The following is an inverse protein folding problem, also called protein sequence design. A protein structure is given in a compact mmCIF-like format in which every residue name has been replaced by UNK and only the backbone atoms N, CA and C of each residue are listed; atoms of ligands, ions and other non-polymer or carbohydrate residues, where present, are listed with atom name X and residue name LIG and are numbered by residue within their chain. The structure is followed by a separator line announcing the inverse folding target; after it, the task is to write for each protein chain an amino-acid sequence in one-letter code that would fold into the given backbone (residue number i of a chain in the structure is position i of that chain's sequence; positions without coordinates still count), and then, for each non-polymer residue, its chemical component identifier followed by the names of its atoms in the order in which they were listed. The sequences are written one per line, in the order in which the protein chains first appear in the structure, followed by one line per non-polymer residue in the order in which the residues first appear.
data_IF_602553370456
#
_entry.id   IF_602553370456
#
_cell.length_a   1.000
_cell.length_b   1.000
_cell.length_c   1.000
_cell.angle_alpha   90.00
_cell.angle_beta   90.00
_cell.angle_gamma   90.00
#
_symmetry.space_group_name_H-M   'P 1'
#
loop_
_entity.id
_entity.type
_entity.pdbx_description
1 polymer ?
#
# COMPACT_ATOMS: atom_id res chain seq x y z
N UNK A 1 23.42 -26.74 -17.52
CA UNK A 1 22.43 -27.07 -17.30
C UNK A 1 21.10 -26.12 -16.90
N UNK A 2 19.95 -25.93 -17.89
CA UNK A 2 19.42 -25.04 -18.59
C UNK A 2 18.24 -24.56 -16.88
N UNK A 3 18.61 -23.83 -16.37
CA UNK A 3 17.52 -23.11 -16.04
C UNK A 3 15.70 -24.16 -15.91
N UNK A 4 16.01 -24.44 -14.69
CA UNK A 4 14.42 -24.96 -14.28
C UNK A 4 14.18 -23.77 -12.93
N UNK A 5 14.55 -22.64 -12.98
CA UNK A 5 14.46 -22.22 -11.65
C UNK A 5 13.91 -20.77 -12.28
N UNK A 6 14.02 -20.28 -13.43
CA UNK A 6 13.45 -19.18 -15.00
C UNK A 6 11.84 -19.61 -14.01
N UNK A 7 10.90 -18.87 -13.50
CA UNK A 7 9.62 -18.76 -13.81
C UNK A 7 8.87 -19.86 -12.39
N UNK A 8 9.29 -20.33 -11.38
CA UNK A 8 9.23 -20.33 -10.18
C UNK A 8 7.77 -19.23 -9.81
N UNK A 9 6.71 -20.32 -9.74
CA UNK A 9 5.37 -19.96 -9.26
C UNK A 9 4.96 -20.35 -7.76
N UNK A 10 5.14 -19.94 -7.02
CA UNK A 10 4.81 -20.34 -5.35
C UNK A 10 3.23 -19.85 -5.22
N UNK A 11 2.07 -20.29 -4.83
CA UNK A 11 1.19 -20.54 -4.54
C UNK A 11 0.87 -20.15 -2.86
N UNK A 12 0.23 -19.21 -2.56
CA UNK A 12 -1.10 -19.34 -1.46
C UNK A 12 -1.86 -20.29 -0.99
N UNK A 13 -2.56 -20.24 -0.23
CA UNK A 13 -3.66 -21.11 -0.15
C UNK A 13 -4.77 -20.02 -0.19
N UNK A 14 -6.28 -20.45 0.37
CA UNK A 14 -7.47 -19.87 0.55
C UNK A 14 -7.93 -19.30 1.87
N UNK A 15 -6.83 -19.04 2.81
CA UNK A 15 -6.58 -18.76 4.19
C UNK A 15 -5.44 -18.30 4.40
N UNK A 16 -5.48 -17.77 5.92
CA UNK A 16 -4.46 -16.43 5.85
C UNK A 16 -3.39 -17.34 6.52
N UNK A 17 -2.34 -17.22 5.68
CA UNK A 17 -1.53 -18.09 5.63
C UNK A 17 0.28 -17.03 6.01
N UNK A 18 1.48 -17.78 5.39
CA UNK A 18 2.78 -17.50 4.45
C UNK A 18 3.00 -18.24 3.71
N UNK A 19 3.96 -17.47 2.64
CA UNK A 19 4.21 -17.65 1.60
C UNK A 19 5.72 -17.20 1.08
N UNK A 20 6.39 -18.18 1.10
CA UNK A 20 8.12 -18.09 1.26
C UNK A 20 8.84 -18.99 0.25
N UNK A 21 9.70 -18.43 -0.20
CA UNK A 21 11.19 -18.56 -1.07
C UNK A 21 11.99 -17.83 -0.62
N UNK A 22 12.36 -16.82 0.14
CA UNK A 22 13.27 -16.24 0.34
C UNK A 22 14.89 -16.51 0.35
N UNK A 23 14.73 -17.97 0.02
CA UNK A 23 16.64 -18.77 0.08
C UNK A 23 17.12 -18.22 -1.60
N UNK A 24 16.10 -18.12 -2.65
CA UNK A 24 16.37 -18.04 -3.75
C UNK A 24 16.99 -16.43 -4.23
N UNK A 25 18.03 -16.92 -5.21
CA UNK A 25 18.55 -15.49 -5.87
C UNK A 25 17.98 -15.11 -6.68
N UNK A 26 17.17 -16.26 -7.60
CA UNK A 26 16.55 -15.89 -8.86
C UNK A 26 14.86 -15.68 -8.74
N UNK A 27 14.22 -14.67 -9.67
CA UNK A 27 13.31 -14.22 -10.00
C UNK A 27 12.15 -15.06 -9.91
N UNK A 28 11.06 -15.00 -8.82
CA UNK A 28 10.05 -15.58 -8.21
C UNK A 28 8.81 -15.06 -8.62
N UNK A 29 7.73 -15.76 -8.95
CA UNK A 29 6.47 -14.96 -8.90
C UNK A 29 5.24 -15.73 -7.66
N UNK A 30 5.05 -14.75 -7.41
CA UNK A 30 4.38 -15.42 -5.96
C UNK A 30 2.61 -15.12 -6.17
N UNK A 31 1.68 -15.65 -5.92
CA UNK A 31 0.36 -15.51 -6.08
C UNK A 31 -0.23 -15.68 -4.93
N UNK A 32 -0.78 -14.58 -4.08
CA UNK A 32 -1.17 -14.78 -2.51
C UNK A 32 -2.14 -15.49 -1.83
N UNK A 33 -3.08 -15.14 -3.26
CA UNK A 33 -4.48 -15.87 -3.27
C UNK A 33 -5.49 -15.26 -2.13
N UNK A 34 -6.57 -16.02 -1.51
CA UNK A 34 -7.56 -15.86 -0.73
C UNK A 34 -6.80 -16.00 1.10
N UNK A 35 -7.35 -14.32 1.62
CA UNK A 35 -7.02 -14.82 3.40
C UNK A 35 -5.87 -13.24 3.33
N UNK A 36 -5.59 -13.16 4.37
CA UNK A 36 -4.57 -12.54 5.08
C UNK A 36 -3.21 -13.13 5.10
N UNK A 37 -2.37 -12.37 3.55
CA UNK A 37 -0.99 -13.57 3.80
C UNK A 37 0.03 -12.85 4.26
N UNK A 38 1.34 -13.61 4.56
CA UNK A 38 2.56 -12.61 4.24
C UNK A 38 3.80 -13.27 3.82
N UNK A 39 4.19 -12.77 2.45
CA UNK A 39 4.96 -13.02 1.27
C UNK A 39 6.40 -12.61 1.75
N UNK A 40 7.22 -13.59 1.85
CA UNK A 40 8.72 -12.92 1.75
C UNK A 40 9.59 -13.17 0.32
N UNK A 41 9.66 -12.76 -0.34
CA UNK A 41 10.32 -12.95 -1.70
C UNK A 41 11.61 -13.12 -1.43
N UNK A 42 12.60 -12.26 -0.93
CA UNK A 42 14.11 -12.59 -0.73
C UNK A 42 14.37 -11.76 -1.26
N UNK A 43 15.36 -12.45 -2.30
CA UNK A 43 16.20 -11.61 -3.57
C UNK A 43 15.78 -12.42 -4.70
N UNK A 44 15.97 -11.61 -6.07
CA UNK A 44 15.88 -11.93 -7.51
C UNK A 44 14.66 -10.76 -7.81
N UNK A 45 14.65 -10.57 -9.05
CA UNK A 45 13.32 -9.97 -9.75
C UNK A 45 11.96 -10.71 -9.66
N UNK A 46 11.55 -10.20 -8.42
CA UNK A 46 10.36 -11.15 -7.94
C UNK A 46 8.76 -10.67 -8.72
N UNK A 47 8.18 -11.19 -8.74
CA UNK A 47 6.61 -11.00 -9.33
C UNK A 47 5.80 -11.02 -8.16
N UNK A 48 4.86 -10.06 -7.80
CA UNK A 48 3.50 -10.36 -6.68
C UNK A 48 2.75 -9.99 -7.44
N UNK A 49 1.55 -11.19 -7.47
CA UNK A 49 0.27 -11.24 -7.95
C UNK A 49 -0.34 -10.92 -6.90
N UNK A 50 -1.64 -9.96 -7.06
CA UNK A 50 -2.73 -9.56 -6.11
C UNK A 50 -3.76 -9.17 -7.35
N UNK A 51 -4.99 -9.98 -6.64
CA UNK A 51 -6.28 -10.04 -6.96
C UNK A 51 -7.50 -9.49 -6.15
N UNK A 52 -8.64 -8.65 -6.72
CA UNK A 52 -9.58 -8.00 -5.69
C UNK A 52 -10.23 -9.60 -5.14
N UNK A 53 -10.06 -8.61 -3.86
CA UNK A 53 -10.31 -9.57 -2.66
C UNK A 53 -10.04 -10.62 -1.75
N UNK A 54 -8.29 -10.58 -2.49
CA UNK A 54 -7.46 -11.69 -2.51
C UNK A 54 -6.86 -11.25 -0.49
N UNK A 55 -7.37 -9.93 0.19
CA UNK A 55 -6.92 -9.96 1.53
C UNK A 55 -6.26 -8.89 2.14
N UNK A 56 -5.97 -8.74 3.20
CA UNK A 56 -4.91 -7.79 3.93
C UNK A 56 -3.60 -8.15 3.83
N UNK A 57 -2.86 -8.22 2.73
CA UNK A 57 -1.87 -8.81 2.72
C UNK A 57 -0.62 -7.87 2.65
N UNK A 58 0.89 -9.18 3.02
CA UNK A 58 1.93 -8.08 3.77
C UNK A 58 2.92 -8.57 2.69
N UNK A 59 4.09 -7.68 2.13
CA UNK A 59 5.17 -7.88 1.16
C UNK A 59 6.40 -7.73 1.79
N UNK A 60 7.37 -8.75 1.98
CA UNK A 60 8.61 -8.04 2.52
C UNK A 60 9.54 -8.72 1.68
N UNK A 61 10.61 -7.81 1.04
CA UNK A 61 11.32 -8.24 0.12
C UNK A 61 12.84 -7.33 0.45
N UNK A 62 14.39 -8.25 -0.14
CA UNK A 62 15.29 -7.99 0.21
C UNK A 62 16.24 -7.62 -0.45
N UNK A 63 15.93 -7.62 -2.04
CA UNK A 63 16.59 -6.58 -2.83
C UNK A 63 16.34 -7.60 -4.63
N UNK A 64 15.51 -6.37 -5.57
CA UNK A 64 15.50 -7.12 -6.97
C UNK A 64 15.21 -5.76 -7.94
N UNK A 65 14.91 -6.12 -8.76
CA UNK A 65 14.08 -5.24 -9.61
C UNK A 65 12.39 -5.68 -9.18
N UNK A 66 11.45 -5.60 -8.46
CA UNK A 66 10.92 -6.10 -8.10
C UNK A 66 9.40 -5.65 -8.63
N UNK A 67 8.21 -6.29 -9.13
CA UNK A 67 6.86 -6.48 -9.54
C UNK A 67 5.65 -6.53 -8.84
N UNK A 68 4.66 -5.56 -8.73
CA UNK A 68 3.63 -5.74 -8.19
C UNK A 68 2.25 -6.19 -8.94
N UNK A 69 1.84 -7.00 -9.21
CA UNK A 69 0.81 -6.95 -10.46
C UNK A 69 -0.48 -6.93 -9.51
N UNK A 70 -1.04 -6.33 -10.23
CA UNK A 70 -2.44 -6.34 -10.06
C UNK A 70 -3.08 -6.87 -11.09
N UNK A 71 -4.33 -7.63 -10.95
CA UNK A 71 -5.55 -8.16 -11.28
C UNK A 71 -6.01 -7.80 -12.14
N UNK A 72 -7.50 -8.09 -12.91
CA UNK A 72 -8.59 -7.36 -13.20
C UNK A 72 -9.23 -6.80 -11.99
N UNK A 73 -10.12 -5.80 -12.46
CA UNK A 73 -10.63 -4.90 -11.67
C UNK A 73 -9.86 -4.27 -10.74
N UNK A 74 -8.72 -3.72 -10.59
CA UNK A 74 -8.06 -2.76 -10.16
C UNK A 74 -7.17 -1.84 -11.25
N UNK A 75 -7.68 -0.75 -10.94
CA UNK A 75 -7.06 0.79 -11.75
C UNK A 75 -5.91 1.24 -11.00
N UNK A 76 -5.51 2.11 -11.97
CA UNK A 76 -4.38 2.94 -11.02
C UNK A 76 -5.01 4.31 -10.20
N UNK A 77 -6.10 4.70 -11.11
CA UNK A 77 -6.96 4.81 -10.39
C UNK A 77 -7.75 4.85 -9.31
N UNK A 78 -8.14 3.47 -8.83
CA UNK A 78 -9.07 3.20 -7.69
C UNK A 78 -8.12 2.56 -6.79
N UNK A 79 -6.79 2.90 -6.75
CA UNK A 79 -5.39 2.72 -5.26
C UNK A 79 -5.12 3.35 -4.68
N UNK A 80 -5.16 3.76 -3.69
CA UNK A 80 -4.78 4.81 -2.81
C UNK A 80 -3.48 4.43 -2.58
N UNK A 81 -2.22 5.43 -2.27
CA UNK A 81 -0.94 5.08 -1.84
C UNK A 81 -0.50 5.86 -0.37
N UNK A 82 -0.11 5.06 0.32
CA UNK A 82 0.17 6.06 1.70
C UNK A 82 1.18 5.45 2.26
N UNK A 83 1.91 6.28 3.11
CA UNK A 83 2.88 5.60 4.74
C UNK A 83 2.51 5.65 5.54
N UNK A 84 2.92 4.16 6.38
CA UNK A 84 2.53 4.09 7.88
C UNK A 84 4.29 3.58 8.72
N UNK A 85 4.58 4.28 9.18
CA UNK A 85 6.32 4.08 9.47
C UNK A 85 7.06 4.31 8.32
N UNK A 86 7.76 2.84 8.33
CA UNK A 86 8.31 2.74 7.44
C UNK A 86 7.76 1.94 6.13
N UNK A 87 6.41 1.57 6.08
CA UNK A 87 5.97 0.92 5.31
C UNK A 87 4.97 1.80 4.47
N UNK A 88 5.00 1.05 3.32
CA UNK A 88 4.03 1.91 2.39
C UNK A 88 2.56 0.74 2.23
N UNK A 89 1.48 1.89 2.44
CA UNK A 89 0.56 0.66 2.18
C UNK A 89 -0.64 1.22 1.15
N UNK A 90 -1.23 0.24 0.30
CA UNK A 90 -1.45 0.07 -0.88
C UNK A 90 -3.29 0.03 -0.54
N UNK A 91 -4.22 0.85 -0.40
CA UNK A 91 -5.65 0.71 -0.48
C UNK A 91 -6.09 0.39 -1.45
N UNK A 92 -7.13 -0.50 -1.37
CA UNK A 92 -8.03 -0.85 -2.45
C UNK A 92 -9.41 -0.33 -2.52
N UNK A 93 -9.83 -0.18 -3.59
CA UNK A 93 -11.93 0.09 -3.81
C UNK A 93 -12.50 -0.50 -2.96
N UNK A 94 -11.97 -1.57 -2.79
CA UNK A 94 -12.88 -2.55 -1.84
C UNK A 94 -12.26 -2.38 -0.04
N UNK A 95 -11.44 -1.79 -0.06
CA UNK A 95 -11.01 -1.48 1.82
C UNK A 95 -9.79 -2.25 2.06
N UNK A 96 -9.66 -2.99 1.32
CA UNK A 96 -8.24 -4.09 1.83
C UNK A 96 -6.80 -3.37 1.47
N UNK A 97 -6.07 -4.18 2.23
CA UNK A 97 -4.68 -3.05 2.52
C UNK A 97 -3.47 -4.46 1.71
N UNK A 98 -2.28 -3.35 0.93
CA UNK A 98 -1.90 -4.37 0.84
C UNK A 98 -0.39 -3.52 1.68
N UNK A 99 0.28 -4.13 2.16
CA UNK A 99 1.72 -3.69 3.29
C UNK A 99 2.83 -3.79 2.58
N UNK A 100 3.33 -3.34 2.30
CA UNK A 100 5.16 -3.20 2.04
C UNK A 100 5.74 -2.58 2.79
N UNK A 101 6.73 -4.24 3.24
CA UNK A 101 7.20 -3.79 4.92
C UNK A 101 8.41 -2.89 4.56
N UNK A 102 8.90 -1.90 5.11
CA UNK A 102 10.42 -0.99 5.17
C UNK A 102 10.53 -0.13 3.65
N UNK A 103 9.34 -0.30 3.06
CA UNK A 103 9.68 0.47 1.48
C UNK A 103 10.63 1.65 1.82
N UNK A 104 9.93 2.60 3.02
CA UNK A 104 10.70 4.04 3.15
C UNK A 104 11.94 4.14 4.28
N UNK A 105 12.15 2.61 4.67
CA UNK A 105 13.20 2.79 5.55
C UNK A 105 14.97 2.03 4.91
N UNK A 106 14.12 1.16 3.95
CA UNK A 106 15.32 0.20 3.04
C UNK A 106 15.05 0.52 1.74
N UNK A 107 16.02 1.09 1.02
CA UNK A 107 15.87 1.18 -0.93
C UNK A 107 15.43 -0.27 -1.28
N UNK A 108 16.20 -1.31 -0.79
CA UNK A 108 16.30 -3.08 -1.03
C UNK A 108 14.97 -3.35 -1.14
N UNK A 109 14.03 -2.75 0.26
CA UNK A 109 12.54 -3.77 0.27
C UNK A 109 11.95 -3.13 -0.25
N UNK A 110 12.36 -1.78 -1.53
CA UNK A 110 11.12 -1.26 -2.14
C UNK A 110 11.00 -2.23 -3.53
N UNK A 111 9.46 -2.46 -4.19
CA UNK A 111 8.73 -3.05 -5.57
C UNK A 111 9.06 -1.86 -6.55
N UNK A 112 10.04 -2.27 -7.39
CA UNK A 112 10.07 -0.86 -8.31
C UNK A 112 9.40 -0.24 -9.18
N UNK A 113 8.10 -1.45 -9.30
CA UNK A 113 7.50 -1.26 -10.73
C UNK A 113 5.66 -1.69 -9.54
N UNK A 114 4.66 -1.35 -10.22
CA UNK A 114 3.26 -1.50 -10.21
C UNK A 114 2.42 -1.62 -11.52
N UNK A 115 2.07 -2.70 -11.87
CA UNK A 115 1.84 -3.12 -13.18
C UNK A 115 0.18 -3.46 -13.24
N UNK A 116 -0.64 -2.69 -13.99
CA UNK A 116 -2.05 -3.04 -13.70
C UNK A 116 -2.18 -3.68 -15.13
N UNK A 117 -3.46 -4.22 -15.06
CA UNK A 117 -3.90 -5.45 -16.36
C UNK A 117 -4.42 -4.56 -17.08
N UNK A 118 -4.51 -3.12 -17.46
CA UNK A 118 -4.28 -2.31 -18.71
C UNK A 118 -3.42 -2.14 -19.42
N UNK A 119 -2.57 -2.06 -18.86
CA UNK A 119 -0.58 -2.24 -19.36
C UNK A 119 -0.15 -0.86 -18.89
N UNK A 120 -0.87 -0.48 -18.06
CA UNK A 120 -0.34 1.10 -16.59
C UNK A 120 0.51 0.60 -16.41
N UNK A 121 1.59 1.27 -15.94
CA UNK A 121 3.12 0.51 -15.38
C UNK A 121 3.40 1.87 -14.57
N UNK A 122 3.37 2.12 -13.29
CA UNK A 122 4.26 3.10 -12.40
C UNK A 122 5.60 2.78 -11.84
N UNK A 123 6.22 3.56 -12.61
CA UNK A 123 7.73 3.08 -11.91
C UNK A 123 7.68 4.00 -10.47
N UNK A 124 8.62 3.40 -9.79
CA UNK A 124 9.57 4.32 -8.23
C UNK A 124 9.01 5.70 -8.19
N UNK A 125 9.37 6.38 -9.40
CA UNK A 125 9.01 7.63 -9.15
C UNK A 125 7.78 7.95 -9.48
N UNK A 126 6.92 7.47 -10.23
CA UNK A 126 5.38 7.67 -9.80
C UNK A 126 4.65 7.34 -9.06
N UNK A 127 5.13 5.90 -8.50
CA UNK A 127 4.71 5.92 -7.04
C UNK A 127 4.95 6.83 -5.99
N UNK A 128 6.11 7.16 -5.88
CA UNK A 128 6.57 8.61 -4.62
C UNK A 128 5.64 9.85 -5.34
N UNK A 129 5.48 10.22 -6.29
CA UNK A 129 4.59 11.49 -6.99
C UNK A 129 3.14 11.05 -6.63
N UNK A 130 2.41 9.96 -6.95
CA UNK A 130 1.30 9.59 -5.98
C UNK A 130 0.91 10.04 -4.73
N UNK A 131 2.10 9.48 -3.91
CA UNK A 131 1.93 9.39 -2.20
C UNK A 131 2.27 11.29 -2.01
N UNK A 132 2.68 11.97 -2.47
CA UNK A 132 3.04 13.28 -2.16
C UNK A 132 1.68 13.99 -2.71
N UNK A 133 1.37 13.66 -4.27
CA UNK A 133 -0.14 14.44 -4.69
C UNK A 133 -1.52 14.00 -3.45
N UNK A 134 -1.36 12.97 -3.14
CA UNK A 134 -2.70 12.55 -2.14
C UNK A 134 -2.52 13.38 -0.66
N UNK A 135 -1.21 13.52 -0.35
CA UNK A 135 -0.88 14.28 0.56
C UNK A 135 -1.09 15.90 0.65
N UNK A 136 -1.00 16.27 -0.75
CA UNK A 136 -1.41 17.78 -1.01
C UNK A 136 -2.81 18.01 -0.93
N UNK A 137 -3.07 16.88 -1.66
CA UNK A 137 -5.26 17.16 -2.18
C UNK A 137 -5.26 17.05 -0.85
N UNK A 138 -5.16 16.02 0.51
CA UNK A 138 -5.67 16.14 1.85
C UNK A 138 -5.48 17.59 2.52
N UNK A 139 -4.21 18.06 2.40
CA UNK A 139 -4.26 19.65 2.75
C UNK A 139 -4.97 20.38 1.89
N UNK A 140 -4.70 20.61 1.08
CA UNK A 140 -5.93 21.27 0.22
C UNK A 140 -7.55 21.41 1.30
N UNK A 141 -8.05 20.02 1.20
CA UNK A 141 -8.97 19.85 1.20
C UNK A 141 -9.70 20.42 3.03
N UNK A 142 -8.00 20.10 3.59
CA UNK A 142 -8.13 20.58 5.46
C UNK A 142 -8.50 22.47 4.87
N UNK A 143 -7.28 22.60 3.97
CA UNK A 143 -7.64 24.36 4.44
C UNK A 143 -9.07 25.04 3.66
N UNK A 144 -9.42 23.93 2.90
CA UNK A 144 -11.15 24.55 2.30
C UNK A 144 -11.84 24.50 3.13
N UNK A 145 -11.87 23.76 4.08
CA UNK A 145 -12.82 23.43 4.87
C UNK A 145 -12.49 24.63 6.51
N UNK A 146 -11.13 24.60 6.53
CA UNK A 146 -11.04 26.06 7.21
C UNK A 146 -11.38 27.67 6.99
N UNK A 147 -11.40 27.38 5.70
CA UNK A 147 -11.91 28.99 4.92
C UNK A 147 -13.41 28.82 4.71
N UNK A 148 -14.54 27.17 4.24
CA UNK A 148 -15.89 27.25 5.02
C UNK A 148 -16.33 27.70 6.34
N UNK A 149 -15.55 27.25 7.41
CA UNK A 149 -15.81 27.41 9.14
C UNK A 149 -15.53 29.41 9.16
N UNK A 150 -14.26 29.51 8.72
CA UNK A 150 -14.54 31.06 8.67
C UNK A 150 -14.83 32.31 7.89
N UNK A 151 -15.49 31.87 6.88
CA UNK A 151 -16.55 32.38 6.31
C UNK A 151 -18.06 32.15 7.12
N UNK A 152 -18.19 30.80 8.01
CA UNK A 152 -20.01 31.13 8.50
C UNK A 152 -19.42 32.37 9.99
N UNK A 153 -18.24 32.70 10.13
CA UNK A 153 -17.67 33.42 11.65
C UNK A 153 -18.75 34.55 11.14
N UNK A 154 -19.87 35.32 11.59
CA UNK A 154 -19.87 36.81 11.65
C UNK A 154 -19.57 37.48 12.04
N UNK A 155 -18.24 37.19 12.80
CA UNK A 155 -18.11 38.06 14.18
C UNK A 155 -18.69 38.72 15.28
N UNK A 156 -19.68 37.72 15.88
CA UNK A 156 -20.83 37.34 16.69
C UNK A 156 -20.96 36.12 17.57
N UNK A 157 -20.51 35.28 17.23
CA UNK A 157 -20.32 34.28 17.92
C UNK A 157 -19.22 33.68 17.69
N UNK A 158 -18.53 33.82 19.19
CA UNK A 158 -17.28 33.63 19.89
C UNK A 158 -16.74 32.06 20.15
N UNK A 159 -16.32 31.42 19.00
CA UNK A 159 -16.14 30.19 18.68
C UNK A 159 -14.36 30.47 18.92
N UNK A 160 -13.73 31.11 20.01
CA UNK A 160 -12.07 30.63 20.00
C UNK A 160 -11.75 29.32 19.64
N UNK A 161 -11.30 29.41 18.43
CA UNK A 161 -10.57 28.23 17.72
C UNK A 161 -10.33 26.87 18.94
N UNK A 162 -9.20 27.63 19.90
CA UNK A 162 -8.82 26.92 20.82
C UNK A 162 -10.07 25.92 21.49
N UNK A 163 -11.58 26.00 21.50
CA UNK A 163 -12.38 25.52 22.07
C UNK A 163 -13.16 24.64 20.90
N UNK A 164 -12.80 24.56 19.57
CA UNK A 164 -12.78 23.23 18.74
C UNK A 164 -12.46 21.99 19.64
N UNK A 165 -12.90 21.50 20.27
CA UNK A 165 -12.66 20.07 20.95
C UNK A 165 -12.62 19.16 19.80
N UNK A 166 -11.59 18.70 20.12
CA UNK A 166 -10.62 17.43 19.26
C UNK A 166 -11.54 16.30 19.41
N UNK A 167 -12.92 16.38 20.09
CA UNK A 167 -13.67 15.70 20.09
C UNK A 167 -14.75 15.39 19.05
N UNK A 168 -14.63 15.87 17.73
CA UNK A 168 -15.37 15.65 16.30
C UNK A 168 -14.13 15.03 15.33
N UNK A 169 -12.85 15.21 15.54
CA UNK A 169 -12.01 14.35 14.87
C UNK A 169 -12.19 12.95 15.76
N UNK A 170 -12.98 11.72 15.26
CA UNK A 170 -12.86 10.72 15.28
C UNK A 170 -11.67 10.29 14.29
N UNK A 171 -10.59 10.53 15.11
CA UNK A 171 -9.64 9.45 15.19
C UNK A 171 -9.57 8.05 16.15
N UNK A 172 -10.49 7.49 15.14
CA UNK A 172 -10.11 6.17 15.61
C UNK A 172 -8.68 5.67 16.21
N UNK A 173 -8.73 5.25 17.48
CA UNK A 173 -7.02 5.00 17.71
C UNK A 173 -6.94 3.30 17.29
N UNK A 174 -6.11 3.11 16.49
CA UNK A 174 -5.68 1.92 16.54
C UNK A 174 -5.06 0.83 17.91
N UNK A 175 -6.34 0.03 17.60
CA UNK A 175 -5.95 -0.82 18.88
C UNK A 175 -4.97 -2.10 18.89
N UNK A 176 -3.85 -1.43 19.32
CA UNK A 176 -2.91 -1.95 19.17
C UNK A 176 -2.80 -3.58 20.38
N UNK A 177 -3.47 -4.48 19.56
CA UNK A 177 -3.30 -6.62 20.26
C UNK A 177 -2.15 -6.46 20.72
N UNK A 178 -1.93 -6.69 21.50
CA UNK A 178 -0.67 -6.92 22.28
C UNK A 178 -0.82 -8.34 22.63
N UNK A 179 -0.68 -9.48 22.18
CA UNK A 179 -0.64 -10.60 23.31
C UNK A 179 0.21 -10.50 24.52
#
# INVERSE_FOLDING_TARGET
MADILANMVVTGNNGDGHVYNKYLTSGTTYEMGLGDDTVYGGKGDDTYLYNLGDGDDHISDSSGADSLRFGAGISADDIGVSANDSDMLITLSDGQVITITNWYSAGSSRIEQFEFADGTVWEASDILNNVANQAALAQKSFNQLIQAYSSFDDGTDDIELSQIRRDNLVITPFTEHQY
#
